data_IF_832758525995
#
_entry.id   IF_832758525995
#
_cell.length_a   1.000
_cell.length_b   1.000
_cell.length_c   1.000
_cell.angle_alpha   90.00
_cell.angle_beta   90.00
_cell.angle_gamma   90.00
#
_symmetry.space_group_name_H-M   'P 1'
#
loop_
_entity.id
_entity.type
_entity.pdbx_description
1 polymer ?
#
# COMPACT_ATOMS: atom_id res chain seq x y z
N UNK A 1 72.27 -23.52 -21.29
CA UNK A 1 71.82 -22.29 -19.89
C UNK A 1 70.28 -21.60 -20.24
N UNK A 2 70.44 -20.99 -21.18
CA UNK A 2 69.08 -19.94 -21.99
C UNK A 2 68.03 -20.93 -22.05
N UNK A 3 67.83 -22.05 -21.95
CA UNK A 3 66.21 -23.19 -22.17
C UNK A 3 66.21 -23.19 -20.30
N UNK A 4 66.56 -23.09 -19.81
CA UNK A 4 66.25 -23.93 -18.17
C UNK A 4 65.64 -22.10 -17.77
N UNK A 5 66.46 -21.17 -18.69
CA UNK A 5 65.42 -19.74 -18.40
C UNK A 5 63.98 -19.16 -18.39
N UNK A 6 64.07 -19.68 -20.20
CA UNK A 6 62.62 -19.42 -20.23
C UNK A 6 61.57 -20.40 -19.90
N UNK A 7 61.85 -21.42 -19.51
CA UNK A 7 61.15 -22.27 -18.97
C UNK A 7 60.49 -22.01 -17.67
N UNK A 8 61.40 -21.64 -17.18
CA UNK A 8 61.16 -20.94 -15.20
C UNK A 8 60.36 -19.74 -15.56
N UNK A 9 60.61 -19.04 -16.53
CA UNK A 9 59.51 -17.59 -16.39
C UNK A 9 57.88 -18.09 -17.15
N UNK A 10 58.06 -18.64 -17.83
CA UNK A 10 56.82 -19.29 -18.27
C UNK A 10 56.32 -20.13 -17.16
N UNK A 11 56.26 -20.69 -16.21
CA UNK A 11 55.37 -21.17 -15.33
C UNK A 11 55.42 -20.17 -14.48
N UNK A 12 56.15 -19.36 -13.76
CA UNK A 12 55.77 -18.29 -12.95
C UNK A 12 55.17 -17.17 -13.51
N UNK A 13 54.87 -17.02 -14.47
CA UNK A 13 54.10 -16.30 -15.25
C UNK A 13 52.53 -16.89 -15.33
N UNK A 14 52.26 -18.30 -15.41
CA UNK A 14 51.18 -19.28 -15.26
C UNK A 14 50.62 -19.27 -13.57
N UNK A 15 52.17 -19.15 -12.70
CA UNK A 15 51.55 -19.17 -11.41
C UNK A 15 50.98 -17.52 -10.63
N UNK A 16 51.24 -16.68 -11.61
CA UNK A 16 50.96 -15.14 -11.02
C UNK A 16 49.55 -14.54 -11.98
N UNK A 17 49.22 -15.73 -13.57
CA UNK A 17 47.98 -14.77 -13.83
C UNK A 17 46.93 -15.81 -13.04
N UNK A 18 47.15 -16.91 -12.26
CA UNK A 18 46.07 -17.34 -11.70
C UNK A 18 45.20 -16.91 -10.48
N UNK A 19 46.15 -15.81 -9.61
CA UNK A 19 45.19 -15.11 -8.58
C UNK A 19 44.99 -14.00 -8.88
N UNK A 20 45.78 -13.34 -10.03
CA UNK A 20 46.05 -11.72 -10.91
C UNK A 20 44.00 -11.92 -11.72
N UNK A 21 44.11 -13.32 -11.84
CA UNK A 21 42.56 -13.18 -12.96
C UNK A 21 41.52 -13.82 -12.04
N UNK A 22 41.64 -13.93 -10.82
CA UNK A 22 40.85 -13.96 -10.08
C UNK A 22 40.26 -12.31 -9.15
N UNK A 23 41.38 -11.95 -8.78
CA UNK A 23 41.40 -9.70 -8.81
C UNK A 23 41.11 -9.22 -10.03
N UNK A 24 41.50 -9.53 -11.05
CA UNK A 24 40.97 -8.80 -12.67
C UNK A 24 39.52 -9.29 -12.49
N UNK A 25 39.03 -9.93 -12.55
CA UNK A 25 37.76 -10.48 -12.79
C UNK A 25 36.59 -9.78 -12.25
N UNK A 26 36.87 -8.96 -11.15
CA UNK A 26 35.81 -7.93 -10.23
C UNK A 26 35.95 -6.79 -11.19
N UNK A 27 37.00 -6.14 -11.83
CA UNK A 27 37.29 -5.04 -12.54
C UNK A 27 36.67 -5.23 -14.23
N UNK A 28 37.27 -6.03 -14.37
CA UNK A 28 36.49 -5.83 -15.77
C UNK A 28 34.90 -6.68 -15.84
N UNK A 29 34.50 -7.45 -14.89
CA UNK A 29 33.15 -7.61 -14.28
C UNK A 29 32.32 -6.92 -13.85
N UNK A 30 32.88 -5.79 -13.26
CA UNK A 30 31.90 -4.84 -12.06
C UNK A 30 30.72 -4.49 -12.69
N UNK A 31 30.83 -4.25 -14.31
CA UNK A 31 29.26 -4.01 -14.96
C UNK A 31 28.20 -4.84 -14.98
N UNK A 32 28.77 -6.30 -14.95
CA UNK A 32 28.17 -7.46 -15.00
C UNK A 32 27.46 -7.34 -14.01
N UNK A 33 28.49 -7.43 -12.48
CA UNK A 33 27.91 -7.23 -11.28
C UNK A 33 26.90 -6.11 -10.91
N UNK A 34 27.27 -4.96 -11.59
CA UNK A 34 26.13 -4.30 -11.26
C UNK A 34 24.48 -4.01 -11.74
N UNK A 35 25.27 -4.84 -13.10
CA UNK A 35 23.84 -4.76 -13.77
C UNK A 35 22.92 -5.78 -13.33
N UNK A 36 23.56 -7.42 -12.99
CA UNK A 36 22.74 -8.43 -11.97
C UNK A 36 22.45 -7.78 -10.74
N UNK A 37 22.75 -6.89 -10.34
CA UNK A 37 22.58 -6.21 -8.81
C UNK A 37 21.14 -5.35 -9.36
N UNK A 38 21.29 -4.72 -10.31
CA UNK A 38 20.20 -3.64 -10.34
C UNK A 38 18.93 -4.93 -10.87
N UNK A 39 19.08 -5.49 -11.61
CA UNK A 39 17.98 -6.76 -12.02
C UNK A 39 17.57 -7.54 -10.33
N UNK A 40 18.19 -7.91 -9.83
CA UNK A 40 17.96 -8.44 -8.84
C UNK A 40 17.26 -7.65 -7.81
N UNK A 41 17.36 -6.36 -7.51
CA UNK A 41 16.76 -5.13 -6.82
C UNK A 41 15.65 -5.09 -7.09
N UNK A 42 15.43 -4.84 -8.62
CA UNK A 42 13.90 -4.92 -9.12
C UNK A 42 13.16 -6.28 -8.80
N UNK A 43 13.61 -7.67 -8.90
CA UNK A 43 13.04 -8.81 -8.58
C UNK A 43 12.61 -8.82 -7.25
N UNK A 44 13.41 -8.11 -6.43
CA UNK A 44 13.40 -8.08 -4.72
C UNK A 44 12.21 -7.33 -4.65
N UNK A 45 12.06 -6.43 -5.26
CA UNK A 45 11.30 -4.98 -5.38
C UNK A 45 9.94 -6.04 -5.36
N UNK A 46 9.58 -6.61 -6.76
CA UNK A 46 8.43 -7.14 -7.10
C UNK A 46 7.87 -8.30 -5.86
N UNK A 47 8.89 -9.37 -5.48
CA UNK A 47 8.57 -9.99 -4.51
C UNK A 47 8.04 -9.39 -3.22
N UNK A 48 8.82 -8.28 -2.67
CA UNK A 48 8.62 -7.77 -1.69
C UNK A 48 6.62 -6.80 -2.15
N UNK A 49 6.82 -6.38 -2.82
CA UNK A 49 5.13 -5.79 -2.83
C UNK A 49 3.97 -7.37 -3.15
N UNK A 50 4.31 -8.20 -3.63
CA UNK A 50 3.58 -9.21 -3.38
C UNK A 50 3.55 -9.65 -1.56
N UNK A 51 4.62 -9.84 -0.99
CA UNK A 51 4.31 -10.12 0.23
C UNK A 51 3.58 -9.03 1.15
N UNK A 52 4.21 -7.55 0.88
CA UNK A 52 3.40 -6.31 1.48
C UNK A 52 1.77 -6.72 1.02
N UNK A 53 1.30 -7.02 0.08
CA UNK A 53 0.17 -7.16 -0.28
C UNK A 53 -0.60 -8.39 0.25
N UNK A 54 -0.25 -9.31 0.75
CA UNK A 54 -0.23 -10.28 1.52
C UNK A 54 -0.54 -9.99 3.29
N UNK A 55 0.73 -8.72 3.31
CA UNK A 55 0.52 -8.83 5.29
C UNK A 55 -0.75 -7.41 4.88
N UNK A 56 -1.19 -6.68 4.26
CA UNK A 56 -2.47 -6.11 4.17
C UNK A 56 -3.31 -6.84 4.24
N UNK A 57 -3.60 -7.68 3.45
CA UNK A 57 -4.63 -8.42 3.61
C UNK A 57 -4.96 -8.71 4.98
N UNK A 58 -3.87 -9.49 5.36
CA UNK A 58 -3.93 -10.20 6.89
C UNK A 58 -4.27 -9.43 7.73
N UNK A 59 -3.94 -7.79 8.15
CA UNK A 59 -4.09 -6.56 8.57
C UNK A 59 -5.60 -6.41 8.59
N UNK A 60 -6.19 -6.25 7.13
CA UNK A 60 -7.38 -5.76 7.03
C UNK A 60 -8.43 -6.97 7.26
N UNK A 61 -7.89 -8.46 7.57
CA UNK A 61 -8.78 -9.40 8.40
C UNK A 61 -8.11 -9.46 9.34
N UNK A 62 -7.39 -8.38 10.01
CA UNK A 62 -7.18 -8.71 11.37
C UNK A 62 -6.31 -10.01 12.09
N UNK A 63 -5.46 -10.43 11.13
CA UNK A 63 -4.65 -11.62 11.61
C UNK A 63 -3.68 -11.20 11.33
N UNK A 64 -3.15 -11.76 12.88
CA UNK A 64 -1.53 -11.44 13.38
C UNK A 64 -0.42 -12.09 12.21
N UNK A 65 0.32 -11.36 11.99
CA UNK A 65 1.42 -11.27 10.93
C UNK A 65 2.64 -12.39 12.03
N UNK A 66 2.97 -12.92 11.04
CA UNK A 66 4.45 -13.52 11.52
C UNK A 66 5.06 -13.10 11.80
N UNK A 67 5.97 -13.23 12.91
CA UNK A 67 7.47 -12.52 13.23
C UNK A 67 8.47 -12.92 11.95
N UNK A 68 8.56 -13.82 11.63
CA UNK A 68 9.50 -14.34 10.80
C UNK A 68 9.23 -13.31 9.77
N UNK A 69 7.57 -12.83 8.46
CA UNK A 69 7.36 -12.07 7.82
C UNK A 69 8.20 -10.58 8.17
N UNK A 70 7.53 -10.39 9.53
CA UNK A 70 8.20 -8.93 9.45
C UNK A 70 9.54 -8.34 9.52
N UNK A 71 10.32 -9.43 9.87
CA UNK A 71 11.85 -9.69 9.80
C UNK A 71 12.09 -9.70 9.25
N UNK A 72 11.62 -10.39 7.66
CA UNK A 72 11.89 -10.42 6.44
C UNK A 72 11.76 -9.43 5.46
N UNK A 73 10.82 -8.80 6.24
CA UNK A 73 10.24 -7.08 5.25
C UNK A 73 11.26 -6.31 5.91
N UNK A 74 12.19 -6.22 6.96
CA UNK A 74 12.85 -5.14 7.88
C UNK A 74 14.46 -5.51 7.12
N UNK A 75 14.77 -7.15 6.80
CA UNK A 75 16.24 -7.37 5.89
C UNK A 75 15.75 -6.76 4.44
N UNK A 76 15.08 -7.25 4.18
CA UNK A 76 14.69 -6.44 2.20
C UNK A 76 14.96 -4.91 2.44
N UNK A 77 14.15 -3.96 3.37
CA UNK A 77 14.67 -2.90 2.99
C UNK A 77 15.74 -2.59 3.38
N UNK A 78 16.51 -3.03 4.31
CA UNK A 78 18.28 -2.81 4.68
C UNK A 78 19.05 -3.17 3.64
N UNK A 79 18.92 -3.99 2.68
CA UNK A 79 19.49 -4.76 1.67
C UNK A 79 19.24 -4.03 0.46
N UNK A 80 18.15 -3.37 0.39
CA UNK A 80 17.79 -2.42 -0.99
C UNK A 80 18.60 -1.17 -0.60
N UNK A 81 18.66 -0.76 0.66
CA UNK A 81 18.87 0.38 0.99
C UNK A 81 20.88 0.47 0.93
N UNK A 82 21.76 -0.88 0.89
CA UNK A 82 23.03 -1.07 0.84
C UNK A 82 23.05 -1.17 -0.66
N UNK A 83 21.81 -1.76 -1.35
CA UNK A 83 21.95 -1.81 -3.44
C UNK A 83 22.01 -0.70 -3.88
N UNK A 84 21.04 0.52 -3.48
CA UNK A 84 21.14 1.55 -3.59
C UNK A 84 22.42 2.50 -3.68
N UNK A 85 22.91 2.48 -2.51
CA UNK A 85 24.70 2.63 -2.16
C UNK A 85 25.27 2.48 -3.16
N UNK A 86 25.44 1.20 -3.11
CA UNK A 86 26.60 0.44 -4.45
C UNK A 86 26.02 1.16 -6.17
N UNK A 87 24.80 0.95 -6.15
CA UNK A 87 24.30 1.72 -7.84
C UNK A 87 24.54 3.15 -7.97
N UNK A 88 24.63 3.90 -6.47
CA UNK A 88 24.55 5.15 -6.14
C UNK A 88 25.88 5.86 -6.96
N UNK A 89 26.97 4.91 -5.68
CA UNK A 89 28.45 5.09 -5.60
C UNK A 89 29.38 4.70 -7.37
N UNK A 90 28.84 3.63 -7.43
CA UNK A 90 29.05 3.29 -9.26
C UNK A 90 28.74 4.22 -10.13
N UNK A 91 27.66 4.91 -10.14
CA UNK A 91 27.29 6.29 -10.81
C UNK A 91 28.02 7.19 -10.59
N UNK A 92 28.71 7.76 -9.16
CA UNK A 92 29.16 8.29 -9.08
C UNK A 92 31.08 8.25 -9.63
N UNK A 93 31.14 7.01 -9.35
CA UNK A 93 32.70 6.71 -9.61
C UNK A 93 33.12 6.30 -11.29
N UNK A 94 32.11 6.56 -12.04
CA UNK A 94 31.84 6.80 -13.57
C UNK A 94 32.14 7.80 -14.17
N UNK A 95 31.78 9.04 -13.37
CA UNK A 95 31.98 10.53 -13.85
C UNK A 95 33.29 10.92 -13.20
N UNK A 96 34.29 10.45 -12.24
CA UNK A 96 35.24 11.05 -11.91
C UNK A 96 36.63 10.59 -12.43
N UNK A 97 37.11 9.86 -13.74
CA UNK A 97 38.11 9.94 -14.46
C UNK A 97 38.57 11.10 -15.39
N UNK A 98 39.96 10.71 -15.82
CA UNK A 98 40.80 11.40 -16.68
C UNK A 98 39.80 11.71 -18.05
N UNK A 99 39.12 12.74 -18.43
CA UNK A 99 37.67 12.87 -19.55
C UNK A 99 36.87 11.82 -19.99
N UNK A 100 36.93 10.67 -19.00
CA UNK A 100 35.98 9.75 -19.26
C UNK A 100 36.27 8.21 -19.91
N UNK A 101 37.82 8.53 -20.09
CA UNK A 101 38.52 7.06 -21.08
C UNK A 101 38.25 5.78 -20.35
N UNK A 102 39.13 6.06 -19.05
CA UNK A 102 39.05 4.82 -18.32
C UNK A 102 39.14 4.49 -16.67
N UNK A 103 38.05 3.88 -16.23
CA UNK A 103 37.56 3.65 -15.35
C UNK A 103 38.87 3.60 -13.93
N UNK A 104 38.58 3.78 -13.04
CA UNK A 104 39.93 3.44 -11.68
C UNK A 104 39.60 2.25 -10.98
N UNK A 105 40.51 1.30 -11.46
CA UNK A 105 40.37 0.01 -11.00
C UNK A 105 40.33 -0.20 -9.60
N UNK A 106 40.91 0.20 -8.77
CA UNK A 106 40.35 -0.12 -7.05
C UNK A 106 38.73 0.19 -6.97
N UNK A 107 38.67 1.29 -7.37
CA UNK A 107 36.82 1.75 -7.38
C UNK A 107 36.13 0.83 -7.60
N UNK A 108 36.73 -0.05 -9.08
CA UNK A 108 35.89 -0.82 -9.53
C UNK A 108 36.02 -2.35 -9.35
N UNK A 109 36.87 -2.56 -8.81
CA UNK A 109 37.16 -4.12 -7.94
C UNK A 109 36.45 -3.48 -6.45
N UNK A 110 36.14 -2.67 -6.12
CA UNK A 110 35.49 -2.70 -4.84
C UNK A 110 33.68 -2.90 -5.34
N UNK A 111 33.34 -1.92 -6.26
CA UNK A 111 32.45 -2.04 -6.69
C UNK A 111 31.92 -3.07 -7.16
N UNK A 112 32.40 -4.14 -8.41
CA UNK A 112 32.34 -5.29 -8.70
C UNK A 112 32.23 -5.98 -6.88
N UNK A 113 33.15 -6.12 -6.34
CA UNK A 113 32.98 -6.96 -5.00
C UNK A 113 31.77 -6.76 -4.14
N UNK A 114 31.42 -5.51 -3.90
CA UNK A 114 30.33 -5.43 -2.92
C UNK A 114 29.24 -5.66 -3.63
N UNK A 115 28.96 -5.32 -5.11
CA UNK A 115 27.82 -5.94 -6.18
C UNK A 115 27.59 -6.70 -6.00
N UNK A 116 28.37 -7.94 -6.29
CA UNK A 116 28.81 -9.51 -6.30
C UNK A 116 28.23 -10.31 -4.88
N UNK A 117 28.47 -9.24 -3.53
CA UNK A 117 27.97 -9.44 -2.07
C UNK A 117 26.42 -9.54 -2.14
N UNK A 118 26.47 -7.97 -2.30
CA UNK A 118 24.74 -7.99 -2.19
C UNK A 118 23.64 -8.26 -2.97
N UNK A 119 24.28 -9.20 -4.55
CA UNK A 119 23.16 -10.04 -5.24
C UNK A 119 23.15 -11.46 -4.42
N UNK A 120 23.95 -11.95 -3.65
CA UNK A 120 23.70 -13.16 -3.17
C UNK A 120 23.13 -12.70 -2.11
N UNK A 121 23.44 -11.91 -1.16
CA UNK A 121 22.59 -11.75 0.06
C UNK A 121 20.94 -11.19 -0.60
N UNK A 122 20.55 -10.74 -1.61
CA UNK A 122 19.25 -10.88 -2.19
C UNK A 122 18.66 -11.99 -2.71
N UNK A 123 19.86 -12.22 -3.25
CA UNK A 123 19.05 -14.01 -3.53
C UNK A 123 18.65 -15.03 -2.57
N UNK A 124 19.45 -15.02 -1.50
CA UNK A 124 19.00 -15.53 0.00
C UNK A 124 17.77 -15.01 0.41
N UNK A 125 17.43 -13.60 0.16
CA UNK A 125 16.45 -13.02 0.89
C UNK A 125 15.25 -13.11 0.14
N UNK A 126 15.62 -14.01 -0.99
CA UNK A 126 14.30 -14.52 -2.00
C UNK A 126 14.05 -15.62 -2.08
N UNK A 127 14.55 -16.38 -1.46
CA UNK A 127 14.60 -18.17 -1.04
C UNK A 127 13.68 -17.70 -0.11
N UNK A 128 13.97 -16.84 1.08
CA UNK A 128 13.40 -16.65 2.64
C UNK A 128 12.27 -15.90 2.18
N UNK A 129 11.63 -15.42 1.09
CA UNK A 129 10.03 -14.50 0.74
C UNK A 129 9.37 -15.39 0.64
N UNK A 130 9.59 -16.80 -0.10
CA UNK A 130 8.69 -17.39 -0.40
C UNK A 130 7.58 -18.15 0.71
N UNK A 131 6.85 -17.23 1.06
CA UNK A 131 6.06 -17.39 2.13
C UNK A 131 4.51 -17.92 1.40
N UNK A 132 4.22 -19.11 1.78
CA UNK A 132 2.68 -19.96 1.48
C UNK A 132 1.72 -18.62 2.32
N UNK A 133 1.73 -18.47 3.48
CA UNK A 133 0.99 -17.79 4.72
C UNK A 133 1.46 -16.99 5.63
N UNK A 134 1.40 -15.26 4.88
CA UNK A 134 2.11 -14.75 6.21
C UNK A 134 1.61 -14.27 7.59
N UNK A 135 0.50 -14.77 7.64
CA UNK A 135 -0.19 -14.68 9.22
C UNK A 135 -0.71 -16.33 9.89
N UNK A 136 -1.59 -16.28 10.95
CA UNK A 136 -1.67 -18.15 11.86
C UNK A 136 -2.78 -17.94 11.29
N UNK A 137 -2.96 -19.32 11.38
CA UNK A 137 -4.42 -19.90 10.87
C UNK A 137 -4.62 -19.80 12.80
N UNK A 138 -6.63 -19.46 12.31
CA UNK A 138 -7.61 -20.16 12.89
C UNK A 138 -8.32 -21.15 12.28
N UNK A 139 -8.77 -22.13 12.69
CA UNK A 139 -9.68 -23.73 11.94
C UNK A 139 -11.00 -22.85 10.58
N UNK A 140 -11.10 -23.53 9.68
CA UNK A 140 -11.40 -23.43 8.15
C UNK A 140 -12.88 -23.30 8.60
N UNK A 141 -13.78 -22.67 7.99
CA UNK A 141 -15.41 -23.26 7.69
C UNK A 141 -15.21 -23.44 6.11
N UNK A 142 -15.87 -24.25 5.65
CA UNK A 142 -15.28 -24.38 3.97
C UNK A 142 -15.83 -23.90 2.94
N UNK A 143 -15.54 -23.67 1.65
CA UNK A 143 -15.81 -22.73 0.75
C UNK A 143 -17.08 -23.08 -0.43
N UNK A 144 -17.44 -22.02 -0.90
CA UNK A 144 -18.04 -22.31 -2.20
C UNK A 144 -19.28 -21.24 -2.09
N UNK A 145 -18.92 -20.20 -3.04
CA UNK A 145 -20.31 -19.24 -3.64
C UNK A 145 -19.87 -17.68 -3.96
N UNK A 146 -20.15 -17.58 -5.81
CA UNK A 146 -20.33 -16.94 -7.04
C UNK A 146 -19.86 -15.68 -6.07
N UNK A 147 -19.14 -14.60 -7.14
CA UNK A 147 -19.39 -13.35 -7.49
C UNK A 147 -19.98 -12.77 -8.29
N UNK A 148 -20.76 -11.29 -7.63
CA UNK A 148 -21.63 -10.59 -8.88
C UNK A 148 -21.04 -9.52 -9.56
N UNK A 149 -20.83 -9.12 -10.35
CA UNK A 149 -20.26 -7.92 -11.26
C UNK A 149 -21.32 -6.91 -10.80
N UNK A 150 -20.60 -6.07 -10.89
CA UNK A 150 -20.57 -4.40 -10.73
C UNK A 150 -19.73 -3.90 -11.97
N UNK A 151 -20.93 -3.27 -12.88
CA UNK A 151 -20.05 -2.46 -14.15
C UNK A 151 -19.64 -0.89 -13.50
N UNK A 152 -18.75 -1.28 -13.97
CA UNK A 152 -17.94 0.17 -13.89
C UNK A 152 -18.12 1.06 -15.69
N UNK A 153 -19.04 1.79 -15.52
CA UNK A 153 -19.10 2.48 -17.11
C UNK A 153 -18.47 3.58 -16.55
N UNK A 154 -17.73 3.63 -17.21
CA UNK A 154 -16.67 4.81 -17.91
C UNK A 154 -16.95 6.19 -18.23
N UNK A 155 -16.97 6.89 -17.66
CA UNK A 155 -17.58 8.37 -18.62
C UNK A 155 -16.05 9.10 -18.35
N UNK A 156 -15.55 9.28 -18.68
CA UNK A 156 -14.81 10.86 -19.45
C UNK A 156 -15.45 11.78 -19.57
N UNK A 157 -15.04 13.38 -18.68
CA UNK A 157 -15.77 14.50 -18.94
C UNK A 157 -15.33 15.19 -17.64
N UNK A 158 -14.32 16.40 -17.90
CA UNK A 158 -13.62 17.54 -17.31
C UNK A 158 -15.10 18.43 -16.95
N UNK A 159 -14.31 18.65 -15.58
CA UNK A 159 -15.25 20.11 -14.85
C UNK A 159 -16.51 20.25 -14.77
N UNK A 160 -17.32 19.34 -13.48
CA UNK A 160 -18.95 19.53 -14.01
C UNK A 160 -19.07 20.36 -12.28
N UNK A 161 -17.90 21.14 -12.09
CA UNK A 161 -18.76 22.03 -10.85
C UNK A 161 -19.30 23.36 -11.87
N UNK A 162 -20.70 22.90 -11.95
CA UNK A 162 -21.05 24.52 -11.65
C UNK A 162 -20.81 25.05 -10.88
N UNK A 163 -20.91 26.99 -11.22
CA UNK A 163 -20.44 27.55 -10.46
C UNK A 163 -21.14 27.84 -9.77
N UNK A 164 -22.89 27.37 -9.65
CA UNK A 164 -23.80 27.50 -8.36
C UNK A 164 -23.64 26.38 -7.40
N UNK A 165 -22.36 25.76 -7.23
CA UNK A 165 -22.42 24.29 -6.38
C UNK A 165 -20.83 24.53 -5.74
N UNK A 166 -20.03 25.63 -6.42
CA UNK A 166 -18.59 25.56 -5.95
C UNK A 166 -18.87 26.37 -4.55
N UNK A 167 -19.86 26.80 -4.22
CA UNK A 167 -19.30 27.34 -2.87
C UNK A 167 -19.75 26.16 -1.70
N UNK A 168 -20.72 25.39 -2.03
CA UNK A 168 -21.38 24.23 -1.27
C UNK A 168 -20.22 23.19 -1.41
N UNK A 169 -19.21 22.69 -2.71
CA UNK A 169 -18.48 22.16 -3.03
C UNK A 169 -17.41 22.54 -1.70
N UNK A 170 -16.50 23.73 -2.14
CA UNK A 170 -15.75 24.04 -0.79
C UNK A 170 -16.03 24.12 0.32
N UNK A 171 -17.27 24.73 0.92
CA UNK A 171 -17.35 23.83 2.39
C UNK A 171 -17.34 22.75 2.69
N UNK A 172 -17.96 21.77 2.11
CA UNK A 172 -17.46 20.20 2.30
C UNK A 172 -16.06 20.15 2.45
N UNK A 173 -15.48 20.27 1.59
CA UNK A 173 -13.95 20.35 1.43
C UNK A 173 -13.07 20.92 2.47
N UNK A 174 -13.56 22.11 2.58
CA UNK A 174 -13.08 22.84 3.92
C UNK A 174 -13.57 21.84 5.22
N UNK A 175 -14.60 21.75 5.59
CA UNK A 175 -15.46 20.70 7.06
C UNK A 175 -14.50 19.71 6.73
N UNK A 176 -14.45 18.90 5.46
CA UNK A 176 -13.40 17.76 5.58
C UNK A 176 -12.04 17.60 6.08
N UNK A 177 -11.27 18.88 5.68
CA UNK A 177 -10.35 19.09 6.42
C UNK A 177 -10.21 19.74 7.50
N UNK A 178 -11.26 20.00 8.18
CA UNK A 178 -11.47 20.62 10.05
C UNK A 178 -10.89 19.34 10.53
N UNK A 179 -10.03 19.13 11.65
CA UNK A 179 -9.68 17.98 12.27
C UNK A 179 -10.85 18.33 13.50
N UNK A 180 -11.81 18.96 14.00
CA UNK A 180 -12.56 19.30 14.76
C UNK A 180 -13.72 18.97 14.40
N UNK A 181 -14.47 18.79 13.06
CA UNK A 181 -15.65 18.37 12.18
C UNK A 181 -15.56 17.04 12.82
N UNK A 182 -16.22 16.17 12.89
CA UNK A 182 -16.40 14.66 12.84
C UNK A 182 -17.80 13.87 11.76
N UNK A 183 -18.60 14.99 11.22
CA UNK A 183 -19.64 14.49 10.73
C UNK A 183 -20.04 15.57 9.99
N UNK A 184 -20.09 15.88 8.59
CA UNK A 184 -20.73 16.61 7.60
C UNK A 184 -21.49 16.42 7.32
N UNK A 185 -23.18 17.31 6.81
CA UNK A 185 -24.18 16.96 6.70
C UNK A 185 -24.52 17.68 5.14
N UNK A 186 -25.18 16.95 4.27
CA UNK A 186 -25.65 18.21 3.31
C UNK A 186 -27.06 17.29 3.08
N UNK A 187 -27.92 18.56 3.19
CA UNK A 187 -29.63 18.19 2.63
C UNK A 187 -29.81 19.15 1.92
N UNK A 188 -30.83 18.56 0.99
CA UNK A 188 -31.79 19.61 0.02
C UNK A 188 -32.94 18.58 -0.61
N UNK A 189 -33.96 19.09 -1.79
CA UNK A 189 -34.97 18.23 -1.87
C UNK A 189 -34.21 17.54 -3.41
N UNK A 190 -35.49 16.43 -3.45
CA UNK A 190 -34.84 15.42 -4.89
C UNK A 190 -34.74 15.91 -5.87
N UNK A 191 -33.32 15.20 -6.48
CA UNK A 191 -32.99 15.57 -8.18
C UNK A 191 -32.54 16.95 -7.97
N UNK A 192 -31.67 17.52 -7.02
CA UNK A 192 -30.94 18.44 -6.75
C UNK A 192 -29.67 18.35 -6.96
N UNK A 193 -29.00 17.13 -7.20
CA UNK A 193 -27.75 16.22 -7.46
C UNK A 193 -26.72 16.49 -6.30
N UNK A 194 -27.47 15.96 -5.19
CA UNK A 194 -26.48 15.66 -4.20
C UNK A 194 -25.72 14.70 -4.34
N UNK A 195 -26.18 13.32 -4.70
CA UNK A 195 -24.97 11.92 -5.10
C UNK A 195 -24.08 12.64 -5.85
N UNK A 196 -24.06 13.51 -6.88
CA UNK A 196 -23.44 13.72 -8.14
C UNK A 196 -22.20 14.76 -6.90
N UNK A 197 -22.75 15.76 -6.67
CA UNK A 197 -21.89 16.16 -5.86
C UNK A 197 -20.85 15.65 -4.16
N UNK A 198 -21.93 14.32 -4.20
CA UNK A 198 -20.04 13.80 -3.10
C UNK A 198 -19.41 13.05 -4.68
N UNK A 199 -20.46 12.26 -5.53
CA UNK A 199 -19.20 11.76 -6.25
C UNK A 199 -18.05 12.73 -6.82
N UNK A 200 -17.99 13.97 -7.17
CA UNK A 200 -17.28 14.97 -7.21
C UNK A 200 -16.39 15.12 -5.93
N UNK A 201 -16.64 15.01 -5.05
CA UNK A 201 -16.06 15.28 -3.74
C UNK A 201 -14.77 14.12 -3.48
N UNK A 202 -15.59 12.55 -3.84
CA UNK A 202 -15.02 11.37 -3.82
C UNK A 202 -13.92 11.72 -4.85
N UNK A 203 -14.24 11.61 -6.03
CA UNK A 203 -12.84 11.96 -7.31
C UNK A 203 -12.05 12.93 -6.76
N UNK A 204 -11.95 13.99 -6.54
CA UNK A 204 -11.53 15.10 -5.91
C UNK A 204 -10.13 14.74 -5.21
N UNK A 205 -11.00 14.05 -4.01
CA UNK A 205 -10.22 13.58 -2.53
C UNK A 205 -9.33 12.39 -3.19
N UNK A 206 -9.55 11.35 -4.10
CA UNK A 206 -8.52 10.50 -4.77
C UNK A 206 -7.52 11.05 -5.67
N UNK A 207 -7.66 11.96 -6.25
CA UNK A 207 -7.10 12.87 -6.90
C UNK A 207 -6.05 13.98 -6.33
N UNK A 208 -6.18 14.61 -5.91
CA UNK A 208 -5.35 15.72 -5.30
C UNK A 208 -4.26 15.20 -3.77
N UNK A 209 -4.45 14.17 -3.13
CA UNK A 209 -3.89 13.17 -2.29
C UNK A 209 -4.35 14.38 -0.97
N UNK A 210 -5.43 13.10 -0.11
CA UNK A 210 -6.38 13.73 0.88
C UNK A 210 -5.90 13.23 2.50
N UNK A 211 -6.07 14.13 3.25
CA UNK A 211 -5.68 12.92 4.90
C UNK A 211 -6.95 11.97 4.84
N UNK A 212 -7.33 11.19 4.12
CA UNK A 212 -7.51 10.07 4.27
C UNK A 212 -7.08 8.77 3.75
N UNK A 213 -6.91 8.31 4.20
CA UNK A 213 -6.38 7.07 3.69
C UNK A 213 -7.48 5.84 2.92
N UNK A 214 -8.41 6.01 3.35
CA UNK A 214 -9.60 5.49 2.94
C UNK A 214 -11.10 6.21 2.81
N UNK A 215 -11.47 5.69 1.78
CA UNK A 215 -13.02 6.70 1.35
C UNK A 215 -13.80 5.51 1.38
N UNK A 216 -14.87 5.32 1.89
CA UNK A 216 -16.04 4.18 1.99
C UNK A 216 -17.30 4.97 2.02
N UNK A 217 -18.04 4.42 0.41
CA UNK A 217 -19.74 4.68 0.21
C UNK A 217 -20.25 3.95 0.42
N UNK A 218 -21.43 3.91 1.00
CA UNK A 218 -22.59 3.06 1.06
C UNK A 218 -24.13 3.77 1.17
N UNK A 219 -25.12 3.54 0.09
CA UNK A 219 -26.34 4.23 0.20
C UNK A 219 -27.41 3.51 1.58
N UNK A 220 -27.65 4.18 2.02
CA UNK A 220 -28.70 4.20 2.59
C UNK A 220 -30.15 4.11 2.17
N UNK A 221 -31.10 2.93 2.08
CA UNK A 221 -32.10 2.69 1.57
C UNK A 221 -33.51 3.17 1.87
N UNK A 222 -34.53 3.17 2.10
CA UNK A 222 -35.50 4.21 2.72
C UNK A 222 -35.59 3.15 4.06
N UNK A 223 -35.87 2.17 3.92
CA UNK A 223 -35.77 0.97 4.79
C UNK A 223 -34.00 0.48 4.81
N UNK A 224 -32.96 1.13 6.16
CA UNK A 224 -32.03 0.28 6.40
C UNK A 224 -31.63 -0.79 6.19
N UNK A 225 -30.84 -0.98 5.35
CA UNK A 225 -30.23 -2.93 5.27
C UNK A 225 -28.97 -2.27 5.87
N UNK A 226 -29.15 -2.93 7.31
CA UNK A 226 -27.61 -2.90 8.55
C UNK A 226 -26.67 -3.90 7.71
N UNK A 227 -27.01 -5.15 7.02
CA UNK A 227 -26.25 -5.86 6.70
C UNK A 227 -25.73 -5.78 5.43
N UNK A 228 -26.49 -4.85 4.42
CA UNK A 228 -25.66 -4.26 3.24
C UNK A 228 -24.72 -2.85 3.47
N UNK A 229 -25.14 -1.92 4.54
CA UNK A 229 -24.11 -1.04 4.92
C UNK A 229 -23.21 -1.66 5.49
N UNK A 230 -22.62 -2.54 6.63
CA UNK A 230 -21.86 -3.30 6.67
C UNK A 230 -21.18 -3.84 5.94
N UNK A 231 -21.80 -4.56 4.75
CA UNK A 231 -20.63 -5.19 3.43
C UNK A 231 -20.04 -4.37 2.83
N UNK A 232 -21.03 -3.15 2.39
CA UNK A 232 -20.17 -2.11 1.27
C UNK A 232 -18.83 -1.63 2.21
N UNK A 233 -18.74 -0.99 3.27
CA UNK A 233 -17.93 -0.75 4.16
C UNK A 233 -17.15 -1.90 4.95
N UNK A 234 -17.38 -2.95 4.73
CA UNK A 234 -16.24 -4.29 4.93
C UNK A 234 -15.57 -4.17 3.83
N UNK A 235 -16.24 -3.92 2.24
CA UNK A 235 -15.44 -4.43 1.21
C UNK A 235 -14.31 -3.39 1.07
N UNK A 236 -14.64 -2.00 1.48
CA UNK A 236 -13.93 -1.25 0.64
C UNK A 236 -12.65 -1.11 1.49
N UNK A 237 -12.53 -1.38 3.03
CA UNK A 237 -11.90 -1.66 4.09
C UNK A 237 -11.03 -3.32 3.69
N UNK A 238 -11.31 -4.09 3.00
CA UNK A 238 -10.98 -4.94 2.62
C UNK A 238 -11.01 -6.02 3.70
N UNK A 239 -11.92 -6.39 4.48
CA UNK A 239 -12.19 -6.84 5.54
C UNK A 239 -13.07 -8.01 4.79
N UNK A 240 -12.95 -8.84 4.36
CA UNK A 240 -12.72 -10.23 3.75
C UNK A 240 -14.12 -11.30 5.10
N UNK A 241 -13.20 -11.50 6.13
CA UNK A 241 -13.88 -12.11 7.06
C UNK A 241 -15.60 -12.13 7.40
N UNK A 242 -15.65 -10.33 7.38
CA UNK A 242 -17.05 -10.22 7.58
C UNK A 242 -18.11 -11.21 7.00
N UNK A 243 -18.07 -11.42 5.90
CA UNK A 243 -18.74 -12.34 5.23
C UNK A 243 -18.81 -13.79 5.72
N UNK A 244 -18.86 -13.92 6.79
CA UNK A 244 -18.17 -15.62 7.46
C UNK A 244 -18.72 -15.37 9.16
N UNK A 245 -19.25 -14.44 9.24
CA UNK A 245 -19.66 -14.47 10.69
C UNK A 245 -21.75 -13.79 10.32
N UNK A 246 -22.07 -14.95 10.84
CA UNK A 246 -23.26 -15.04 10.92
C UNK A 246 -24.26 -13.85 12.02
N UNK A 247 -23.88 -13.71 12.95
CA UNK A 247 -24.25 -12.49 13.54
C UNK A 247 -23.80 -11.40 13.30
N UNK A 248 -25.20 -10.77 13.71
CA UNK A 248 -25.36 -8.90 13.50
C UNK A 248 -24.21 -8.34 14.40
N UNK A 249 -24.32 -8.99 15.67
CA UNK A 249 -23.57 -8.41 16.79
C UNK A 249 -22.27 -8.64 16.04
N UNK A 250 -21.53 -9.76 15.54
CA UNK A 250 -20.27 -10.03 15.20
C UNK A 250 -19.85 -9.34 14.00
N UNK A 251 -21.09 -9.05 13.01
CA UNK A 251 -20.28 -8.42 11.99
C UNK A 251 -20.36 -6.18 12.71
N UNK A 252 -20.80 -6.13 13.56
CA UNK A 252 -20.87 -4.77 13.85
C UNK A 252 -19.63 -4.73 14.74
N UNK A 253 -19.16 -6.06 15.38
CA UNK A 253 -18.21 -5.92 16.78
C UNK A 253 -16.82 -5.83 15.43
N UNK A 254 -16.48 -6.78 14.46
CA UNK A 254 -15.65 -6.67 13.61
C UNK A 254 -15.77 -5.16 13.14
N UNK A 255 -16.34 -4.23 12.22
CA UNK A 255 -16.20 -3.31 11.36
C UNK A 255 -15.35 -2.46 12.59
N UNK A 256 -16.54 -2.69 13.61
CA UNK A 256 -15.82 -1.62 15.01
C UNK A 256 -14.78 -1.62 14.95
N UNK A 257 -14.05 -2.59 14.82
CA UNK A 257 -12.55 -3.39 15.65
C UNK A 257 -11.68 -2.48 14.19
N UNK A 258 -12.39 -2.87 12.95
CA UNK A 258 -11.20 -3.03 11.78
C UNK A 258 -11.33 -1.45 11.86
N UNK A 259 -12.28 -0.55 12.28
CA UNK A 259 -11.87 0.93 11.84
C UNK A 259 -11.09 1.71 13.08
N UNK A 260 -11.04 0.70 14.13
CA UNK A 260 -10.30 1.44 15.35
C UNK A 260 -9.33 0.66 15.51
N UNK A 261 -8.57 -0.20 14.34
CA UNK A 261 -7.41 -0.77 14.55
C UNK A 261 -5.67 -0.08 14.15
N UNK A 262 -6.17 0.80 13.22
CA UNK A 262 -4.73 1.74 13.25
C UNK A 262 -5.20 3.10 13.51
N UNK A 263 -4.47 3.88 14.49
CA UNK A 263 -5.31 4.93 15.03
C UNK A 263 -4.42 6.16 14.17
N UNK A 264 -3.81 5.57 13.26
CA UNK A 264 -3.18 6.88 12.00
C UNK A 264 -4.00 6.65 10.96
N UNK A 265 -4.88 5.43 10.57
CA UNK A 265 -5.15 5.72 9.26
C UNK A 265 -6.67 6.28 9.34
N UNK A 266 -6.79 7.71 8.90
CA UNK A 266 -7.69 8.24 8.72
C UNK A 266 -8.97 7.67 7.73
N UNK A 267 -9.96 7.41 8.04
CA UNK A 267 -11.09 6.76 7.11
C UNK A 267 -12.27 8.06 7.04
N UNK A 268 -12.67 7.72 5.63
CA UNK A 268 -14.16 9.05 4.68
C UNK A 268 -15.17 8.06 4.91
N UNK A 269 -16.24 7.90 5.67
CA UNK A 269 -16.81 7.17 5.19
C UNK A 269 -18.41 7.87 4.77
N UNK A 270 -18.79 7.44 3.67
CA UNK A 270 -20.03 8.65 3.16
C UNK A 270 -21.07 7.50 2.96
N UNK A 271 -22.37 8.10 3.55
CA UNK A 271 -23.46 7.78 3.83
C UNK A 271 -24.61 8.56 2.93
N UNK A 272 -24.80 8.16 1.71
CA UNK A 272 -25.71 8.38 0.42
C UNK A 272 -27.03 8.17 0.87
N UNK A 273 -27.85 9.56 0.44
CA UNK A 273 -29.51 9.23 0.13
C UNK A 273 -29.96 8.27 1.72
N UNK A 274 -29.89 9.53 3.17
CA UNK A 274 -30.32 8.57 4.37
C UNK A 274 -31.66 9.55 4.55
N UNK A 275 -32.83 8.88 4.94
CA UNK A 275 -34.23 8.27 4.96
C UNK A 275 -34.73 8.89 6.10
N UNK A 276 -34.10 8.48 6.97
CA UNK A 276 -34.50 8.39 8.44
C UNK A 276 -33.15 8.31 9.39
N UNK A 277 -33.38 8.64 10.85
CA UNK A 277 -32.08 7.78 11.65
C UNK A 277 -31.51 6.60 11.29
N UNK A 278 -30.44 6.36 11.17
CA UNK A 278 -28.89 5.15 11.55
C UNK A 278 -28.85 4.81 12.69
N UNK A 279 -28.29 3.94 13.50
CA UNK A 279 -28.14 3.64 14.40
C UNK A 279 -26.71 3.12 13.78
N UNK A 280 -25.22 4.23 13.73
CA UNK A 280 -24.35 3.76 13.73
C UNK A 280 -23.91 3.12 14.59
N UNK A 281 -23.58 2.79 15.49
CA UNK A 281 -23.28 2.08 16.53
C UNK A 281 -23.63 0.50 16.27
N UNK A 282 -24.78 0.15 15.59
CA UNK A 282 -25.16 -1.25 15.42
C UNK A 282 -24.56 -1.02 14.00
N UNK A 283 -24.57 -0.42 13.21
CA UNK A 283 -23.55 -0.53 11.72
C UNK A 283 -22.14 -0.97 12.83
N UNK A 284 -21.19 -0.68 13.49
CA UNK A 284 -20.12 -0.73 14.06
C UNK A 284 -19.66 0.51 13.40
N UNK A 285 -20.00 1.65 13.34
CA UNK A 285 -18.76 3.00 13.38
C UNK A 285 -18.94 3.83 14.31
N UNK A 286 -17.58 3.87 14.80
CA UNK A 286 -17.27 4.51 15.67
C UNK A 286 -17.65 5.82 15.78
N UNK A 287 -18.30 6.56 17.26
CA UNK A 287 -18.64 7.99 17.42
C UNK A 287 -17.78 8.97 18.39
N UNK A 288 -17.88 10.49 18.28
CA UNK A 288 -17.50 10.97 19.37
C UNK A 288 -15.98 10.82 19.33
N UNK A 289 -15.79 10.56 20.93
CA UNK A 289 -14.02 10.90 21.11
C UNK A 289 -13.43 9.03 20.48
N UNK A 290 -14.02 8.05 20.03
CA UNK A 290 -13.99 7.10 19.52
C UNK A 290 -13.65 7.35 18.33
N UNK A 291 -14.11 8.02 17.67
CA UNK A 291 -14.18 8.55 15.98
C UNK A 291 -12.51 9.32 15.54
N UNK A 292 -11.96 8.96 16.74
CA UNK A 292 -10.61 10.01 16.24
C UNK A 292 -10.05 10.13 14.85
N UNK A 293 -10.14 8.74 13.71
CA UNK A 293 -9.56 8.54 12.71
C UNK A 293 -11.01 8.61 11.42
N UNK A 294 -12.48 8.51 12.37
CA UNK A 294 -13.33 8.35 11.04
C UNK A 294 -13.97 9.61 11.35
N UNK A 295 -14.14 10.24 10.00
CA UNK A 295 -15.49 10.95 9.40
C UNK A 295 -16.30 10.75 8.67
N UNK A 296 -17.35 11.31 9.07
CA UNK A 296 -18.75 11.57 8.19
C UNK A 296 -18.91 11.88 7.47
N UNK A 297 -19.71 11.53 5.78
CA UNK A 297 -20.12 12.59 5.22
C UNK A 297 -22.06 11.95 4.57
N UNK A 298 -22.51 12.58 5.23
CA UNK A 298 -24.40 12.00 5.13
C UNK A 298 -24.75 13.20 3.98
N UNK A 299 -25.90 12.64 3.16
CA UNK A 299 -26.58 13.23 2.64
C UNK A 299 -28.12 12.84 3.10
N UNK A 300 -29.38 13.80 2.68
CA UNK A 300 -30.67 13.61 3.38
C UNK A 300 -31.48 14.57 2.37
N UNK A 301 -32.58 14.16 2.28
CA UNK A 301 -33.83 14.96 1.72
C UNK A 301 -34.22 16.17 2.58
N UNK A 302 -34.35 15.87 4.05
CA UNK A 302 -34.79 16.14 5.38
C UNK A 302 -33.07 16.37 6.65
N UNK A 303 -33.35 17.82 6.31
CA UNK A 303 -32.38 18.49 7.41
C UNK A 303 -32.36 17.51 8.90
N UNK A 304 -33.79 17.35 8.99
CA UNK A 304 -33.89 16.92 10.38
C UNK A 304 -33.68 15.00 10.87
N UNK A 305 -33.48 14.60 9.85
CA UNK A 305 -32.23 13.40 9.68
C UNK A 305 -30.88 13.43 10.07
N UNK A 306 -30.23 14.65 9.32
CA UNK A 306 -29.08 14.83 9.74
C UNK A 306 -28.87 15.41 11.03
N UNK A 307 -29.52 16.06 11.35
CA UNK A 307 -29.75 16.92 13.00
C UNK A 307 -30.16 15.63 13.99
N UNK A 308 -30.97 14.67 13.81
CA UNK A 308 -31.02 13.50 14.56
C UNK A 308 -29.23 13.49 15.29
N UNK A 309 -29.77 12.97 16.31
CA UNK A 309 -28.30 12.75 17.21
C UNK A 309 -28.03 11.05 16.67
N UNK A 310 -27.18 11.20 15.88
CA UNK A 310 -26.42 10.18 16.04
C UNK A 310 -25.86 9.47 17.07
N UNK A 311 -27.08 8.75 17.76
CA UNK A 311 -26.94 8.78 18.95
C UNK A 311 -25.94 7.58 19.73
N UNK A 312 -25.33 8.15 20.61
CA UNK A 312 -24.23 6.85 21.67
C UNK A 312 -24.95 6.91 22.66
N UNK A 313 -25.60 5.81 22.72
CA UNK A 313 -26.26 5.42 24.36
C UNK A 313 -25.10 4.62 24.82
#
# INVERSE_FOLDING_TARGET
MEDIALCGASEVAKCLVAPIGRHCGYVMSSDRYVRQLNDEVKNLGDTRDEVQHSIDEARNNMKPIKPRVERWVNDVETVANEARDVLDYDGRAKKTCFYGWLPNPKARYHVGKKASRTVKDIQALMAGGQFEKVDFENPPPGLVGAALDVNSLAGDGGDFITDSRASIFQGIMKALNDEKVKVVGVYGPGGVGKTTLLEIVEEKLNKEGTPFHMIVKSKVSQTPDLTKIQFDIAYALGLKDLKDEPSEEGRRDLLFKRLQMDPSEKVLIILDDMWGALDLKMVGIPLGDESRNCKLLLTSRDKSVLEQKLHAE
#
